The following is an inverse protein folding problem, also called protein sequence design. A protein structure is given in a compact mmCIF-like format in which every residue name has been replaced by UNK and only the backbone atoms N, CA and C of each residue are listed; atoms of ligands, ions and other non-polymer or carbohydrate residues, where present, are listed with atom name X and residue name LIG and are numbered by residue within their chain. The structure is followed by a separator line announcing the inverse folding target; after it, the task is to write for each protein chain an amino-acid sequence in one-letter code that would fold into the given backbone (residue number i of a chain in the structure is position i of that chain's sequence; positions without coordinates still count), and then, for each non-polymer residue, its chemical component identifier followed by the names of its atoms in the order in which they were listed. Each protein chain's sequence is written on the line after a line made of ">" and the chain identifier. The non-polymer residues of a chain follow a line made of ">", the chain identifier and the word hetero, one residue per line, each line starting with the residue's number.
data_IF_180712435908
#
_entry.id   IF_180712435908
#
_cell.length_a   1.000
_cell.length_b   1.000
_cell.length_c   1.000
_cell.angle_alpha   90.00
_cell.angle_beta   90.00
_cell.angle_gamma   90.00
#
_symmetry.space_group_name_H-M   'P 1'
#
loop_
_entity.id
_entity.type
_entity.pdbx_description
1 polymer ?
#
# COMPACT_ATOMS: atom_id res chain seq x y z
N UNK A 1 13.09 -4.43 -19.64
CA UNK A 1 12.64 -5.02 -18.35
C UNK A 1 10.83 -4.48 -18.13
N UNK A 2 10.50 -5.12 -17.11
CA UNK A 2 8.70 -4.55 -17.22
C UNK A 2 8.31 -3.36 -16.19
N UNK A 3 8.20 -2.14 -16.93
CA UNK A 3 8.08 -0.97 -15.98
C UNK A 3 7.11 -1.06 -14.75
N UNK A 4 6.78 -2.32 -14.47
CA UNK A 4 5.79 -2.05 -13.49
C UNK A 4 5.50 -3.22 -12.37
N UNK A 5 5.28 -3.39 -11.50
CA UNK A 5 5.17 -4.60 -10.39
C UNK A 5 3.58 -4.97 -10.01
N UNK A 6 3.18 -6.05 -10.20
CA UNK A 6 1.70 -6.41 -10.25
C UNK A 6 1.45 -6.32 -8.45
N UNK A 7 0.61 -5.63 -7.69
CA UNK A 7 0.18 -5.52 -6.49
C UNK A 7 -1.46 -6.71 -6.79
N UNK A 8 -1.71 -7.52 -5.78
CA UNK A 8 -2.85 -8.15 -5.60
C UNK A 8 -3.99 -7.51 -4.67
N UNK A 9 -5.33 -7.85 -4.37
CA UNK A 9 -6.31 -7.63 -3.81
C UNK A 9 -5.82 -7.71 -2.27
N UNK A 10 -6.07 -6.99 -0.80
CA UNK A 10 -5.53 -7.00 0.18
C UNK A 10 -4.06 -6.55 0.30
N UNK A 11 -2.99 -5.98 -0.89
CA UNK A 11 -1.72 -5.94 -0.47
C UNK A 11 -2.27 -4.28 -0.79
N UNK A 12 -0.97 -3.83 0.49
CA UNK A 12 -1.01 -2.35 0.34
C UNK A 12 0.50 -1.97 -0.39
N UNK A 13 0.69 -0.39 -1.37
CA UNK A 13 1.38 -0.01 -1.65
C UNK A 13 2.19 1.10 -1.28
N UNK A 14 3.26 1.41 -0.92
CA UNK A 14 3.83 2.71 -0.50
C UNK A 14 4.82 3.36 -1.13
N UNK A 15 4.98 5.03 -1.19
CA UNK A 15 6.43 5.21 -2.21
C UNK A 15 7.15 5.58 -0.55
N UNK A 16 8.34 5.21 -0.67
CA UNK A 16 9.49 5.29 0.21
C UNK A 16 10.21 6.92 0.28
N UNK A 17 9.98 7.55 -1.09
CA UNK A 17 10.40 8.89 -1.24
C UNK A 17 9.27 9.97 -0.61
N UNK A 18 10.09 10.70 0.05
CA UNK A 18 9.11 11.71 0.88
C UNK A 18 9.47 13.19 0.52
N UNK A 19 10.89 13.35 0.06
CA UNK A 19 11.49 14.46 0.37
C UNK A 19 10.06 15.62 -0.50
N UNK A 20 9.74 15.24 -1.47
CA UNK A 20 8.31 16.20 -2.00
C UNK A 20 7.01 16.20 -1.45
N UNK A 21 6.54 15.01 -0.25
CA UNK A 21 5.54 15.20 0.26
C UNK A 21 5.37 15.76 1.40
N UNK A 22 6.40 16.36 2.12
CA UNK A 22 6.22 17.13 3.44
C UNK A 22 6.14 16.13 4.81
N UNK A 23 6.95 14.81 4.62
CA UNK A 23 7.26 14.04 5.46
C UNK A 23 6.21 13.06 5.18
N UNK A 24 5.37 13.36 4.55
CA UNK A 24 4.19 12.11 4.49
C UNK A 24 4.64 11.01 3.81
N UNK A 25 3.82 9.79 4.30
CA UNK A 25 4.45 8.36 3.43
C UNK A 25 2.53 8.39 2.14
N UNK A 26 3.23 8.24 1.65
CA UNK A 26 1.66 7.69 0.70
C UNK A 26 1.89 6.21 0.55
N UNK A 27 0.32 5.94 0.97
CA UNK A 27 0.28 4.06 0.76
C UNK A 27 -1.43 4.38 0.40
N UNK A 28 -1.58 3.03 0.02
CA UNK A 28 -2.53 2.64 -0.33
C UNK A 28 -2.82 1.33 -0.58
N UNK A 29 -4.06 1.11 -0.18
CA UNK A 29 -4.64 -0.70 -0.08
C UNK A 29 -5.77 -0.86 -1.50
N UNK A 30 -5.27 -1.39 -1.77
CA UNK A 30 -5.61 -2.46 -3.03
C UNK A 30 -6.89 -3.37 -2.52
N UNK A 31 -8.37 -2.38 -2.58
CA UNK A 31 -9.82 -3.09 -2.38
C UNK A 31 -10.15 -3.50 -2.97
N UNK A 32 -10.10 -2.65 -3.99
CA UNK A 32 -11.43 -3.01 -5.17
C UNK A 32 -11.51 -4.05 -6.50
N UNK A 33 -10.16 -4.12 -6.84
CA UNK A 33 -9.80 -5.08 -8.02
C UNK A 33 -8.62 -5.53 -7.11
N UNK A 34 -8.83 -7.26 -8.37
CA UNK A 34 -8.19 -8.70 -7.79
C UNK A 34 -6.48 -8.34 -8.04
N UNK A 35 -5.93 -7.22 -9.46
CA UNK A 35 -5.12 -6.82 -9.22
C UNK A 35 -4.51 -5.24 -9.88
N UNK A 36 -3.45 -4.90 -9.51
CA UNK A 36 -3.03 -3.45 -10.10
C UNK A 36 -1.68 -3.65 -10.27
N UNK A 37 -1.36 -2.55 -11.59
CA UNK A 37 -0.38 -1.95 -11.64
C UNK A 37 0.55 -1.30 -11.01
N UNK A 38 1.42 -0.77 -10.25
CA UNK A 38 2.29 0.46 -9.59
C UNK A 38 3.43 0.50 -10.28
N UNK A 39 4.15 1.33 -9.81
CA UNK A 39 5.68 1.73 -10.41
C UNK A 39 6.57 0.72 -9.90
N UNK A 40 7.46 0.47 -10.12
CA UNK A 40 8.93 -0.21 -9.43
C UNK A 40 9.57 0.60 -8.12
N UNK A 41 8.89 1.82 -8.19
CA UNK A 41 9.73 2.99 -7.12
C UNK A 41 8.67 2.40 -5.78
N UNK A 42 7.77 1.92 -5.77
CA UNK A 42 6.59 1.43 -4.84
C UNK A 42 7.03 0.76 -4.33
N UNK A 43 7.34 0.33 -2.50
CA UNK A 43 7.07 -1.33 -1.75
C UNK A 43 5.89 -1.61 -1.67
N UNK A 44 5.14 -2.76 -1.54
CA UNK A 44 4.53 -3.63 -1.25
C UNK A 44 4.59 -4.79 -0.40
N UNK A 45 3.42 -4.60 0.47
CA UNK A 45 3.28 -5.37 1.72
C UNK A 45 1.98 -6.35 1.71
N UNK A 46 1.91 -6.93 2.50
CA UNK A 46 0.39 -7.95 3.07
C UNK A 46 0.46 -7.83 4.56
N UNK A 47 -0.63 -8.47 4.92
CA UNK A 47 -1.06 -9.01 5.98
C UNK A 47 -0.50 -10.26 6.41
N UNK A 48 0.43 -11.03 7.13
CA UNK A 48 0.35 -12.40 7.10
C UNK A 48 -0.92 -12.91 7.79
N UNK A 49 -1.22 -12.61 8.65
CA UNK A 49 -2.61 -12.99 9.23
C UNK A 49 -3.40 -12.42 9.82
N UNK A 50 -4.72 -12.63 8.59
CA UNK A 50 -5.97 -11.71 8.96
C UNK A 50 -7.07 -11.33 10.10
N UNK A 51 -6.38 -12.69 10.79
CA UNK A 51 -7.08 -13.29 12.15
C UNK A 51 -7.07 -12.17 13.28
N UNK A 52 -5.25 -11.20 13.06
CA UNK A 52 -4.76 -10.62 14.35
C UNK A 52 -5.09 -8.99 13.67
N UNK A 53 -5.28 -9.18 12.47
CA UNK A 53 -4.96 -7.68 11.97
C UNK A 53 -5.78 -7.66 10.37
N UNK A 54 -6.71 -7.22 10.45
CA UNK A 54 -7.31 -6.61 8.98
C UNK A 54 -6.60 -5.73 8.21
N UNK A 55 -6.20 -6.56 6.56
CA UNK A 55 -5.94 -4.90 6.20
C UNK A 55 -6.48 -3.70 6.47
N UNK A 56 -8.05 -3.62 6.01
CA UNK A 56 -8.54 -2.16 5.97
C UNK A 56 -8.95 -1.48 7.35
N UNK A 57 -8.49 -2.43 8.18
CA UNK A 57 -8.35 -2.19 9.86
C UNK A 57 -6.93 -1.46 9.78
N UNK A 58 -5.65 -1.53 9.22
CA UNK A 58 -4.52 -1.13 8.97
C UNK A 58 -4.68 -0.06 8.55
N UNK A 59 -5.74 0.47 7.45
CA UNK A 59 -5.57 1.24 6.08
C UNK A 59 -6.62 2.41 6.99
N UNK A 60 -7.04 2.07 7.51
CA UNK A 60 -8.19 3.03 8.54
C UNK A 60 -7.13 3.76 9.29
N UNK A 61 -6.53 3.14 10.37
CA UNK A 61 -5.39 3.67 10.75
C UNK A 61 -4.43 4.68 10.25
N UNK A 62 -3.87 4.09 9.05
CA UNK A 62 -3.20 4.98 8.51
C UNK A 62 -3.73 6.44 7.67
N UNK A 63 -5.32 6.51 7.56
CA UNK A 63 -6.02 7.64 7.22
C UNK A 63 -6.10 8.69 8.02
N UNK A 64 -5.84 8.06 9.96
CA UNK A 64 -5.94 9.24 10.71
C UNK A 64 -5.08 10.32 11.04
N UNK A 65 -5.59 11.53 10.89
CA UNK A 65 -5.17 13.00 10.28
C UNK A 65 -3.75 13.42 11.45
N UNK A 66 -3.27 12.50 12.73
CA UNK A 66 -2.70 12.29 13.60
C UNK A 66 -0.98 11.82 13.22
#
# INVERSE_FOLDING_TARGET
>A
MSTYKIVKRNQFAYGPVTSRNGDKISIALLDTYDEALISQSYKSFEIIDENELMPEYLMMWFRRPE
#
